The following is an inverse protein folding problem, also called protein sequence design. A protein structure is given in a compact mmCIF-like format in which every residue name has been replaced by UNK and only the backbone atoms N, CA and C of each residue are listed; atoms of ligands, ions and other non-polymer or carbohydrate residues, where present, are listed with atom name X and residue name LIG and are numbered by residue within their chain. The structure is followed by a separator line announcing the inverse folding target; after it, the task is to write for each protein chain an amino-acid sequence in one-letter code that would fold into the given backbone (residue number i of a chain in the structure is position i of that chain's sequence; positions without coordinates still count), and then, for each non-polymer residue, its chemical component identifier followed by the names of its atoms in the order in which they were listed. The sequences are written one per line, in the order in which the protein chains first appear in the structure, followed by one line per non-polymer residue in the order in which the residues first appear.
data_IF_416623958404
#
_entry.id   IF_416623958404
#
_cell.length_a   1.000
_cell.length_b   1.000
_cell.length_c   1.000
_cell.angle_alpha   90.00
_cell.angle_beta   90.00
_cell.angle_gamma   90.00
#
_symmetry.space_group_name_H-M   'P 1'
#
loop_
_entity.id
_entity.type
_entity.pdbx_description
1 polymer ?
#
# COMPACT_ATOMS: atom_id res chain seq x y z
N UNK A 1 13.32 -9.18 -4.32
CA UNK A 1 13.87 -8.86 -5.29
C UNK A 1 12.81 -9.59 -6.53
N UNK A 2 12.75 -10.66 -7.09
CA UNK A 2 11.96 -11.32 -7.49
C UNK A 2 10.54 -11.15 -8.09
N UNK A 3 10.22 -10.54 -6.83
CA UNK A 3 8.43 -9.85 -6.61
C UNK A 3 8.70 -8.27 -7.63
N UNK A 4 9.84 -7.65 -7.38
CA UNK A 4 9.64 -6.31 -7.92
C UNK A 4 10.09 -6.45 -9.24
N UNK A 5 11.01 -7.02 -9.64
CA UNK A 5 11.25 -7.13 -11.27
C UNK A 5 10.44 -7.90 -11.88
N UNK A 6 9.28 -8.69 -11.79
CA UNK A 6 7.74 -9.06 -12.05
C UNK A 6 7.20 -8.23 -12.39
N UNK A 7 7.32 -7.45 -11.34
CA UNK A 7 5.43 -6.11 -10.87
C UNK A 7 6.53 -5.19 -12.49
N UNK A 8 8.00 -4.55 -12.37
CA UNK A 8 8.17 -3.54 -13.51
C UNK A 8 8.13 -3.97 -14.88
N UNK A 9 8.50 -5.93 -14.57
CA UNK A 9 8.65 -6.13 -16.48
C UNK A 9 7.00 -6.21 -17.14
N UNK A 10 6.29 -6.73 -15.97
CA UNK A 10 4.62 -6.90 -15.98
C UNK A 10 3.94 -5.00 -16.77
N UNK A 11 4.36 -4.58 -15.89
CA UNK A 11 3.71 -3.07 -16.21
C UNK A 11 4.60 -2.73 -17.27
N UNK A 12 5.53 -2.82 -17.15
CA UNK A 12 6.35 -2.05 -18.78
C UNK A 12 5.56 -2.85 -20.24
N UNK A 13 4.88 -3.89 -20.15
CA UNK A 13 4.30 -4.52 -21.33
C UNK A 13 2.99 -4.25 -21.57
N UNK A 14 2.37 -3.61 -20.22
CA UNK A 14 1.12 -2.87 -19.80
C UNK A 14 1.15 -2.04 -20.59
N UNK A 15 2.29 -0.66 -20.12
CA UNK A 15 2.07 0.40 -20.57
C UNK A 15 2.67 0.63 -21.54
N UNK A 16 3.23 -0.24 -22.51
CA UNK A 16 3.51 -0.40 -23.49
C UNK A 16 2.46 -0.01 -24.73
N UNK A 17 1.13 -0.85 -24.53
CA UNK A 17 -0.17 -0.25 -25.10
C UNK A 17 -0.71 0.66 -24.60
N UNK A 18 -0.19 1.64 -23.79
CA UNK A 18 -0.52 3.10 -23.39
C UNK A 18 -2.34 2.71 -22.96
N UNK A 19 -2.86 1.63 -22.38
CA UNK A 19 -3.90 1.36 -21.86
C UNK A 19 -4.28 2.02 -20.49
N UNK A 20 -2.94 2.15 -19.50
CA UNK A 20 -2.76 3.34 -18.78
C UNK A 20 -3.54 4.82 -19.07
N UNK A 21 -3.11 5.38 -19.94
CA UNK A 21 -2.61 6.70 -20.27
C UNK A 21 -4.44 7.05 -21.28
N UNK A 22 -5.01 5.82 -22.08
CA UNK A 22 -5.98 6.09 -21.99
C UNK A 22 -7.45 6.03 -20.90
N UNK A 23 -6.91 4.84 -20.31
CA UNK A 23 -7.59 5.24 -18.64
C UNK A 23 -8.08 6.55 -18.07
N UNK A 24 -6.24 7.22 -17.80
CA UNK A 24 -6.25 8.23 -17.00
C UNK A 24 -7.00 9.51 -17.71
N UNK A 25 -6.60 9.61 -18.84
CA UNK A 25 -7.32 10.14 -20.02
C UNK A 25 -9.24 10.26 -20.09
N UNK A 26 -9.96 9.04 -20.13
CA UNK A 26 -11.27 8.73 -19.90
C UNK A 26 -11.61 9.13 -18.39
N UNK A 27 -10.68 8.54 -17.14
CA UNK A 27 -10.79 8.88 -15.70
C UNK A 27 -11.17 11.01 -15.78
N UNK A 28 -10.33 11.59 -16.39
CA UNK A 28 -9.95 13.13 -16.36
C UNK A 28 -11.10 13.36 -17.53
N UNK A 29 -11.71 12.85 -18.55
CA UNK A 29 -13.25 13.72 -19.14
C UNK A 29 -14.08 13.23 -18.09
N UNK A 30 -14.46 12.38 -17.31
CA UNK A 30 -15.44 11.90 -15.85
C UNK A 30 -15.30 12.85 -15.20
N UNK A 31 -14.07 13.11 -14.59
CA UNK A 31 -14.15 14.30 -13.48
C UNK A 31 -14.31 15.39 -13.98
N UNK A 32 -14.13 15.97 -15.25
CA UNK A 32 -14.49 17.19 -15.81
C UNK A 32 -16.00 17.46 -16.11
N UNK A 33 -16.79 16.04 -16.14
CA UNK A 33 -17.89 16.27 -16.17
C UNK A 33 -18.44 16.36 -14.95
N UNK A 34 -18.26 15.99 -13.93
CA UNK A 34 -18.64 15.74 -12.52
C UNK A 34 -18.75 17.43 -12.03
N UNK A 35 -17.41 18.01 -12.48
CA UNK A 35 -17.29 19.44 -11.87
C UNK A 35 -18.95 20.36 -12.10
N UNK A 36 -19.75 20.08 -13.20
CA UNK A 36 -20.66 20.59 -13.71
C UNK A 36 -22.03 20.27 -12.43
N UNK A 37 -21.36 19.97 -11.46
CA UNK A 37 -22.64 19.73 -10.44
C UNK A 37 -22.02 20.81 -9.26
N UNK A 38 -23.14 21.50 -9.05
CA UNK A 38 -22.36 22.98 -8.25
C UNK A 38 -22.02 22.29 -6.79
N UNK A 39 -22.77 20.91 -6.16
CA UNK A 39 -21.57 20.50 -5.24
C UNK A 39 -20.27 20.35 -5.10
N UNK A 40 -20.37 19.24 -6.40
CA UNK A 40 -18.97 19.06 -6.79
C UNK A 40 -18.12 19.68 -7.04
N UNK A 41 -18.26 20.97 -8.05
CA UNK A 41 -17.91 22.41 -7.70
C UNK A 41 -16.99 23.43 -6.58
N UNK A 42 -17.62 23.03 -5.64
CA UNK A 42 -17.68 23.63 -4.21
C UNK A 42 -16.30 22.66 -3.33
N UNK A 43 -16.73 21.61 -3.80
CA UNK A 43 -15.21 20.61 -2.79
C UNK A 43 -14.24 20.65 -3.97
N UNK A 44 -14.58 20.39 -4.70
CA UNK A 44 -12.95 19.59 -6.00
C UNK A 44 -12.89 18.59 -6.43
N UNK A 45 -13.45 17.93 -7.51
CA UNK A 45 -13.22 16.62 -7.68
C UNK A 45 -12.24 15.83 -7.37
N UNK A 46 -11.20 16.96 -7.91
CA UNK A 46 -10.11 16.08 -7.54
C UNK A 46 -9.56 15.86 -6.10
N UNK A 47 -9.84 16.83 -5.05
CA UNK A 47 -9.93 16.87 -3.88
C UNK A 47 -10.63 15.48 -3.30
N UNK A 48 -11.82 15.41 -3.69
CA UNK A 48 -12.35 14.00 -3.19
C UNK A 48 -11.78 12.37 -3.53
N UNK A 49 -11.41 13.00 -4.97
CA UNK A 49 -10.64 11.95 -5.53
C UNK A 49 -8.99 11.57 -4.56
N UNK A 50 -8.38 12.28 -3.98
CA UNK A 50 -7.21 12.45 -3.38
C UNK A 50 -7.72 11.70 -2.28
N UNK A 51 -8.79 12.00 -1.25
CA UNK A 51 -9.61 11.85 0.05
C UNK A 51 -10.13 10.48 0.03
N UNK A 52 -11.31 10.07 -0.98
CA UNK A 52 -11.33 8.94 -1.36
C UNK A 52 -9.92 7.39 -1.57
N UNK A 53 -8.60 7.85 -2.15
CA UNK A 53 -7.76 6.76 -2.66
C UNK A 53 -7.21 6.95 -1.22
N UNK A 54 -6.93 8.02 -0.45
CA UNK A 54 -6.16 7.64 0.98
C UNK A 54 -6.84 6.80 1.83
N UNK A 55 -8.48 7.48 1.68
CA UNK A 55 -9.12 6.25 2.47
C UNK A 55 -9.22 4.98 2.25
N UNK A 56 -9.18 4.29 1.03
CA UNK A 56 -9.27 2.95 0.64
C UNK A 56 -8.01 2.48 1.06
N UNK A 57 -6.64 2.80 0.81
CA UNK A 57 -5.18 2.16 1.11
C UNK A 57 -5.08 2.48 2.16
N UNK A 58 -5.51 3.50 3.20
CA UNK A 58 -5.81 3.59 4.51
C UNK A 58 -6.27 2.32 5.21
N UNK A 59 -7.41 2.00 5.08
CA UNK A 59 -8.44 0.86 4.92
C UNK A 59 -7.87 -0.30 4.98
N UNK A 60 -7.14 -0.55 3.71
CA UNK A 60 -6.66 -1.97 3.57
C UNK A 60 -5.19 -1.80 4.16
N UNK A 61 -4.63 -0.45 4.45
CA UNK A 61 -3.36 -1.03 5.51
C UNK A 61 -3.98 -1.48 7.01
N UNK A 62 -5.25 -1.15 7.54
CA UNK A 62 -5.90 -0.79 9.28
C UNK A 62 -6.41 -2.39 8.75
N UNK A 63 -7.12 -3.06 8.16
CA UNK A 63 -7.73 -3.86 7.91
C UNK A 63 -7.26 -5.30 7.12
N UNK A 64 -6.22 -5.30 6.22
CA UNK A 64 -6.03 -5.95 5.57
C UNK A 64 -4.37 -6.23 5.39
N UNK A 65 -3.64 -5.55 6.59
CA UNK A 65 -2.02 -5.58 6.28
C UNK A 65 -1.66 -5.58 5.29
N UNK A 66 -2.07 -4.71 3.83
CA UNK A 66 -1.42 -4.53 2.67
C UNK A 66 -0.56 -4.17 2.86
N UNK A 67 1.02 -3.96 2.55
CA UNK A 67 2.27 -2.87 2.59
C UNK A 67 2.76 -2.93 1.11
N UNK A 68 3.61 -4.53 1.02
CA UNK A 68 3.99 -4.72 -0.16
C UNK A 68 3.58 -4.74 -1.20
N UNK A 69 2.37 -4.97 -1.64
CA UNK A 69 1.19 -4.94 -2.27
C UNK A 69 0.81 -3.75 -3.01
N UNK A 70 0.82 -2.53 -2.00
CA UNK A 70 0.68 -0.93 -2.58
C UNK A 70 2.01 -0.71 -3.51
N UNK A 71 2.98 -1.03 -3.65
CA UNK A 71 4.14 -1.11 -4.60
C UNK A 71 3.11 -1.35 -6.41
N UNK A 72 2.38 -2.00 -6.32
CA UNK A 72 1.94 -2.22 -7.73
C UNK A 72 1.07 -0.95 -7.82
N UNK A 73 0.20 -0.29 -6.76
CA UNK A 73 -0.69 1.00 -7.31
C UNK A 73 -0.14 2.24 -7.36
N UNK A 74 1.41 2.19 -6.76
CA UNK A 74 1.96 3.45 -6.80
C UNK A 74 2.18 3.42 -8.78
N UNK A 75 2.58 2.62 -9.52
CA UNK A 75 2.86 2.42 -10.30
C UNK A 75 1.85 3.28 -11.61
N UNK A 76 0.69 3.00 -10.74
CA UNK A 76 -1.21 3.74 -11.45
C UNK A 76 -1.19 5.20 -10.76
N UNK A 77 -1.17 5.67 -9.74
CA UNK A 77 -1.82 6.23 -8.95
C UNK A 77 -0.63 7.62 -9.29
N UNK A 78 1.00 7.52 -9.50
CA UNK A 78 1.65 8.50 -9.47
C UNK A 78 1.51 9.03 -10.69
N UNK A 79 1.53 8.49 -11.85
CA UNK A 79 1.48 9.10 -12.93
C UNK A 79 0.03 10.11 -13.26
N UNK A 80 -1.34 9.14 -12.45
CA UNK A 80 -2.35 9.86 -12.01
C UNK A 80 -2.59 11.06 -11.43
N UNK A 81 -1.85 10.80 -10.14
CA UNK A 81 -1.28 12.81 -9.27
C UNK A 81 -1.08 13.15 -10.32
N UNK A 82 -0.12 13.05 -11.28
CA UNK A 82 1.04 14.18 -12.17
C UNK A 82 -0.01 14.69 -12.89
N UNK A 83 -1.55 13.80 -13.72
CA UNK A 83 -2.04 14.27 -14.58
C UNK A 83 -3.12 15.14 -14.10
N UNK A 84 -3.19 14.85 -12.93
CA UNK A 84 -4.46 15.87 -12.04
C UNK A 84 -3.72 17.13 -11.77
N UNK A 85 -2.72 17.27 -12.64
CA UNK A 85 -1.44 18.94 -11.99
C UNK A 85 -0.84 19.08 -10.44
N UNK A 86 -0.92 17.79 -10.25
CA UNK A 86 -0.10 17.20 -8.57
C UNK A 86 1.38 16.55 -8.67
N UNK A 87 2.21 16.44 -8.22
CA UNK A 87 3.27 15.86 -7.98
C UNK A 87 3.45 14.42 -7.91
N UNK A 88 4.49 13.69 -7.91
CA UNK A 88 4.54 11.98 -7.95
C UNK A 88 5.03 12.38 -5.91
N UNK A 89 5.50 12.99 -5.18
CA UNK A 89 4.94 12.97 -4.15
C UNK A 89 3.07 12.67 -3.21
N UNK A 90 2.28 13.34 -3.85
CA UNK A 90 1.35 13.64 -3.75
C UNK A 90 0.83 12.15 -4.18
N UNK A 91 1.07 11.92 -4.92
CA UNK A 91 0.77 10.20 -5.96
C UNK A 91 1.20 9.14 -4.75
N UNK A 92 2.56 9.07 -4.07
CA UNK A 92 3.26 8.07 -3.14
C UNK A 92 2.26 7.83 -1.87
N UNK A 93 1.99 9.49 -1.39
CA UNK A 93 1.39 9.58 -0.20
C UNK A 93 -0.20 9.14 0.14
N UNK A 94 -1.21 8.98 -1.11
CA UNK A 94 -2.46 8.46 -1.63
C UNK A 94 -2.24 6.65 -1.32
N UNK A 95 -1.47 6.37 -1.60
CA UNK A 95 -1.48 4.71 -1.58
C UNK A 95 -0.25 4.51 -0.38
N UNK A 96 0.73 4.81 -0.42
CA UNK A 96 2.26 4.16 0.52
C UNK A 96 1.88 4.59 1.81
N UNK A 97 1.54 5.82 1.70
CA UNK A 97 1.70 6.34 3.08
C UNK A 97 0.36 6.41 4.13
N UNK A 98 -0.77 6.53 2.86
CA UNK A 98 -1.87 6.06 3.34
C UNK A 98 -2.34 4.84 4.08
N UNK A 99 -1.08 3.43 3.24
CA UNK A 99 -1.69 2.28 3.54
C UNK A 99 -0.73 2.18 5.15
N UNK A 100 0.12 2.63 5.24
CA UNK A 100 1.35 2.99 6.71
C UNK A 100 0.29 3.40 8.05
N UNK A 101 -0.42 4.64 7.23
CA UNK A 101 -1.13 5.23 8.49
C UNK A 101 -2.56 4.54 8.67
N UNK A 102 -2.49 3.23 7.94
CA UNK A 102 -3.78 2.33 8.45
C UNK A 102 -3.07 1.03 8.83
N UNK A 103 -1.67 0.66 8.67
CA UNK A 103 -1.16 0.15 9.71
C UNK A 103 -0.62 0.36 11.11
N UNK A 104 -0.28 2.30 11.40
CA UNK A 104 -0.19 2.42 12.61
C UNK A 104 -1.75 2.42 13.15
N UNK A 105 -2.43 2.64 12.57
CA UNK A 105 -4.49 2.33 13.53
C UNK A 105 -4.49 0.68 13.62
N UNK A 106 -4.24 0.01 12.73
CA UNK A 106 -4.18 -1.56 12.72
C UNK A 106 -5.31 -2.20 13.31
N UNK A 107 -6.71 -1.99 12.75
CA UNK A 107 -8.50 -2.02 13.32
C UNK A 107 -8.26 -3.85 13.53
N UNK A 108 -8.28 -4.34 12.30
CA UNK A 108 -8.26 -6.00 12.19
C UNK A 108 -6.96 -6.36 11.51
N UNK A 109 -5.39 -5.91 11.36
CA UNK A 109 -4.43 -5.86 10.41
C UNK A 109 -3.92 -7.48 11.12
N UNK A 110 -4.33 -9.03 10.65
CA UNK A 110 -3.59 -10.18 11.37
C UNK A 110 -2.46 -10.31 11.24
N UNK A 111 -1.33 -9.44 10.21
CA UNK A 111 0.05 -9.59 10.35
C UNK A 111 1.10 -8.69 11.21
N UNK A 112 -0.18 -7.97 11.95
CA UNK A 112 0.70 -7.05 13.42
C UNK A 112 -0.06 -7.39 14.22
N UNK A 113 -1.41 -6.02 14.37
CA UNK A 113 -2.10 -6.70 16.15
C UNK A 113 -2.49 -7.92 16.54
N UNK A 114 -3.13 -8.72 15.47
CA UNK A 114 -3.28 -10.05 15.22
C UNK A 114 -1.89 -11.57 16.31
N UNK A 115 -0.62 -10.50 15.56
CA UNK A 115 0.17 -11.69 16.34
C UNK A 115 0.66 -10.88 17.06
N UNK A 116 0.68 -9.20 17.58
CA UNK A 116 1.26 -9.02 18.61
C UNK A 116 0.11 -9.37 20.06
N UNK A 117 -1.18 -9.35 19.49
CA UNK A 117 -2.10 -9.35 20.46
C UNK A 117 -1.50 -11.20 20.83
N UNK A 118 -1.60 -12.08 20.20
CA UNK A 118 -1.54 -13.23 20.26
C UNK A 118 -0.60 -13.63 21.40
N UNK A 119 0.84 -12.98 20.72
CA UNK A 119 1.73 -13.32 22.07
C UNK A 119 2.19 -12.36 22.97
N UNK A 120 0.79 -11.58 23.43
CA UNK A 120 0.86 -10.80 25.06
C UNK A 120 -0.54 -11.38 25.30
N UNK A 121 -0.69 -12.39 24.74
CA UNK A 121 -2.01 -13.26 25.54
C UNK A 121 -3.07 -12.70 25.33
N UNK A 122 -3.65 -11.56 24.53
CA UNK A 122 -4.54 -11.02 24.51
C UNK A 122 -5.36 -11.08 23.61
N UNK A 123 -7.00 -11.11 23.75
CA UNK A 123 -8.30 -11.46 23.30
C UNK A 123 -7.55 -10.64 21.50
N UNK A 124 -7.64 -11.62 20.67
CA UNK A 124 -7.82 -11.12 19.04
C UNK A 124 -8.39 -9.97 19.16
N UNK A 125 -7.99 -8.64 18.53
CA UNK A 125 -8.49 -7.89 18.20
C UNK A 125 -9.55 -6.80 19.24
N UNK A 126 -9.00 -7.30 20.50
CA UNK A 126 -9.92 -6.93 22.06
C UNK A 126 -9.15 -5.17 21.71
N UNK A 127 -9.65 -4.15 22.42
CA UNK A 127 -9.42 -2.79 21.87
C UNK A 127 -9.98 -2.10 20.42
N UNK A 128 -10.83 -2.51 19.25
CA UNK A 128 -11.41 -2.45 18.02
C UNK A 128 -11.71 -0.61 18.58
N UNK A 129 -12.63 -0.72 19.59
CA UNK A 129 -13.37 0.73 18.78
C UNK A 129 -12.24 1.61 19.35
N UNK A 130 -11.34 1.69 20.28
CA UNK A 130 -10.25 3.10 20.27
C UNK A 130 -9.96 2.99 19.08
N UNK A 131 -8.93 1.89 18.66
CA UNK A 131 -7.96 1.51 17.59
C UNK A 131 -8.95 2.22 15.96
N UNK A 132 -10.52 1.89 16.06
CA UNK A 132 -11.39 2.21 15.04
C UNK A 132 -10.76 4.06 15.33
N UNK A 133 -11.40 4.63 16.16
CA UNK A 133 -11.31 6.40 16.23
C UNK A 133 -9.80 6.47 16.36
N UNK A 134 -8.29 5.84 16.32
CA UNK A 134 -7.35 6.46 16.16
C UNK A 134 -7.23 6.05 14.95
N UNK A 135 -7.50 5.32 13.98
CA UNK A 135 -7.38 4.96 12.79
C UNK A 135 -7.79 6.29 11.84
N UNK A 136 -9.08 6.51 12.65
CA UNK A 136 -10.15 7.49 11.49
C UNK A 136 -9.54 8.80 11.69
N UNK A 137 -8.97 8.96 13.07
CA UNK A 137 -8.56 10.45 13.24
C UNK A 137 -6.73 10.69 12.59
N UNK A 138 -6.31 9.85 12.67
CA UNK A 138 -4.74 10.05 12.13
C UNK A 138 -4.95 9.61 10.29
N UNK A 139 -5.96 8.82 9.29
CA UNK A 139 -6.42 9.07 8.10
C UNK A 139 -6.62 10.82 8.29
N UNK A 140 -7.90 10.83 8.79
CA UNK A 140 -8.23 12.59 8.17
C UNK A 140 -7.33 13.27 8.43
N UNK A 141 -6.18 13.70 9.50
CA UNK A 141 -4.94 14.23 9.37
C UNK A 141 -4.21 14.14 8.58
N UNK A 142 -3.60 12.62 7.77
CA UNK A 142 -3.15 12.53 6.51
C UNK A 142 -4.17 13.38 5.20
N UNK A 143 -4.90 12.90 4.86
CA UNK A 143 -6.00 13.58 3.80
C UNK A 143 -5.80 15.23 3.95
N UNK A 144 -5.86 15.84 5.39
CA UNK A 144 -5.95 17.22 5.53
C UNK A 144 -4.34 18.12 5.08
N UNK A 145 -3.33 17.08 5.72
CA UNK A 145 -1.88 17.07 5.32
C UNK A 145 -1.66 16.75 3.77
N UNK A 146 -2.60 16.00 3.32
CA UNK A 146 -2.12 15.84 1.56
C UNK A 146 -2.77 16.74 1.28
N UNK A 147 -4.18 17.31 0.78
CA UNK A 147 -4.59 18.05 0.70
C UNK A 147 -3.83 19.71 0.55
N UNK A 148 -3.24 20.34 1.73
CA UNK A 148 -2.67 21.38 2.18
C UNK A 148 -1.38 21.70 0.85
N UNK A 149 -0.74 20.10 1.13
CA UNK A 149 0.38 20.17 -0.08
C UNK A 149 0.13 20.10 -1.24
N UNK A 150 -1.06 19.56 -1.84
CA UNK A 150 -1.54 19.20 -3.31
C UNK A 150 -2.12 20.45 -3.79
N UNK A 151 -2.92 21.40 -3.17
CA UNK A 151 -3.33 22.53 -3.30
C UNK A 151 -2.36 23.50 -3.59
N UNK A 152 -1.18 23.37 -2.60
CA UNK A 152 0.27 24.47 -3.13
C UNK A 152 0.56 23.92 -4.38
N UNK A 153 1.23 22.64 -4.47
CA UNK A 153 1.68 22.46 -5.56
C UNK A 153 0.81 22.64 -7.28
N UNK A 154 -0.48 22.34 -7.01
CA UNK A 154 -1.19 22.84 -8.00
C UNK A 154 -1.24 24.17 -8.49
N UNK A 155 -1.07 25.15 -7.50
CA UNK A 155 -1.67 27.07 -7.38
C UNK A 155 0.08 26.92 -7.82
N UNK A 156 1.43 26.48 -7.39
CA UNK A 156 2.72 26.81 -7.86
C UNK A 156 3.92 25.51 -7.53
N UNK A 157 2.82 24.74 -9.14
CA UNK A 157 4.20 23.89 -9.44
C UNK A 157 5.77 23.74 -9.33
N UNK A 158 6.29 24.73 -9.56
CA UNK A 158 7.80 24.99 -9.40
C UNK A 158 8.14 24.63 -7.76
N UNK A 159 7.05 24.95 -6.44
CA UNK A 159 7.24 25.18 -5.15
C UNK A 159 7.18 23.18 -5.21
N UNK A 160 6.93 22.10 -5.97
CA UNK A 160 7.31 21.25 -5.78
C UNK A 160 8.61 20.71 -5.86
N UNK A 161 9.27 19.71 -4.58
CA UNK A 161 10.58 19.18 -4.76
C UNK A 161 10.67 18.59 -5.86
N UNK A 162 9.79 17.93 -6.40
CA UNK A 162 10.00 16.67 -7.39
C UNK A 162 9.74 17.58 -8.43
N UNK A 163 9.54 18.74 -8.68
CA UNK A 163 9.30 19.86 -9.98
C UNK A 163 9.89 18.79 -11.21
N UNK A 164 11.63 19.36 -11.04
CA UNK A 164 11.98 18.66 -12.30
C UNK A 164 12.41 17.26 -12.61
N UNK A 165 12.52 16.64 -11.51
CA UNK A 165 12.26 15.23 -11.56
C UNK A 165 10.93 14.48 -12.35
N UNK A 166 9.72 14.60 -11.56
CA UNK A 166 8.58 15.01 -12.32
C UNK A 166 8.54 15.11 -13.99
N UNK A 167 9.30 15.50 -14.32
CA UNK A 167 9.44 15.86 -16.15
C UNK A 167 9.38 14.58 -16.89
N UNK A 168 10.27 13.74 -16.44
CA UNK A 168 10.26 12.57 -17.05
C UNK A 168 8.28 11.71 -16.77
N UNK A 169 7.22 11.92 -16.07
CA UNK A 169 6.11 11.79 -16.02
C UNK A 169 5.19 12.49 -17.30
N UNK A 170 5.54 13.78 -16.61
CA UNK A 170 5.42 14.21 -17.70
C UNK A 170 5.44 14.41 -19.23
N UNK A 171 6.57 14.21 -19.58
CA UNK A 171 7.10 13.83 -20.94
C UNK A 171 6.75 12.98 -21.38
N UNK A 172 6.49 11.71 -20.54
CA UNK A 172 5.69 10.50 -21.29
C UNK A 172 4.70 10.78 -21.71
N UNK A 173 3.56 11.34 -20.86
CA UNK A 173 2.16 11.64 -21.14
C UNK A 173 2.27 12.59 -22.72
N UNK A 174 3.65 13.60 -22.94
CA UNK A 174 3.23 14.13 -23.71
C UNK A 174 3.64 13.30 -25.40
N UNK A 175 4.55 12.66 -25.28
CA UNK A 175 4.46 11.35 -26.47
C UNK A 175 3.32 10.81 -26.28
N UNK A 176 2.59 10.68 -25.73
CA UNK A 176 1.06 10.24 -25.99
C UNK A 176 0.35 11.41 -26.71
N UNK A 177 0.30 12.01 -27.01
CA UNK A 177 -0.55 12.83 -28.07
C UNK A 177 -0.54 12.46 -29.44
N UNK A 178 -0.08 11.53 -29.72
CA UNK A 178 -0.56 10.74 -31.11
C UNK A 178 -1.97 9.93 -31.04
N UNK A 179 -2.96 10.38 -31.81
CA UNK A 179 -4.40 9.59 -31.80
C UNK A 179 -4.47 8.08 -31.48
N UNK A 180 -4.52 7.62 -30.55
CA UNK A 180 -4.93 6.75 -30.02
C UNK A 180 -5.62 5.62 -31.50
N UNK A 181 -4.59 5.42 -31.64
CA UNK A 181 -6.43 4.04 -32.76
C UNK A 181 -7.45 2.89 -31.95
N UNK A 182 -8.51 3.43 -32.05
CA UNK A 182 -9.03 2.63 -31.66
C UNK A 182 -9.62 1.40 -31.93
N UNK A 183 -8.28 0.35 -32.49
CA UNK A 183 -8.52 -1.00 -32.73
C UNK A 183 -8.88 -1.77 -32.19
N UNK A 184 -9.37 -3.15 -32.64
CA UNK A 184 -9.27 -4.47 -31.53
C UNK A 184 -8.64 -5.60 -32.04
N UNK A 185 -7.40 -5.97 -32.13
CA UNK A 185 -6.72 -6.97 -32.50
C UNK A 185 -7.53 -8.14 -32.53
N UNK A 186 -7.28 -9.48 -33.31
CA UNK A 186 -8.09 -10.90 -32.82
C UNK A 186 -7.83 -11.36 -31.88
N UNK A 187 -6.11 -11.37 -31.45
CA UNK A 187 -5.36 -11.56 -30.20
C UNK A 187 -5.85 -11.04 -28.89
N UNK A 188 -6.82 -9.40 -29.12
CA UNK A 188 -7.47 -9.53 -27.88
C UNK A 188 -8.98 -10.58 -27.55
N UNK A 189 -9.71 -10.94 -28.87
CA UNK A 189 -10.37 -11.73 -28.20
C UNK A 189 -10.22 -13.46 -27.84
N UNK A 190 -8.96 -13.93 -28.54
CA UNK A 190 -8.55 -14.91 -27.96
C UNK A 190 -7.91 -15.09 -26.32
N UNK A 191 -7.37 -13.93 -26.17
CA UNK A 191 -7.15 -13.40 -24.88
C UNK A 191 -8.34 -13.75 -23.86
N UNK A 192 -9.37 -12.84 -23.84
CA UNK A 192 -10.40 -12.64 -23.41
C UNK A 192 -11.16 -14.51 -23.44
N UNK A 193 -11.12 -14.61 -24.32
CA UNK A 193 -11.66 -16.53 -24.28
C UNK A 193 -10.82 -17.03 -23.01
N UNK A 194 -9.34 -17.10 -23.33
CA UNK A 194 -8.58 -17.57 -22.66
C UNK A 194 -8.56 -17.30 -20.59
N UNK A 195 -8.95 -15.74 -20.50
CA UNK A 195 -9.45 -15.40 -19.26
C UNK A 195 -10.52 -15.77 -18.82
N UNK A 196 -11.70 -15.69 -19.70
CA UNK A 196 -13.10 -16.39 -18.91
C UNK A 196 -12.47 -17.92 -18.98
N UNK A 197 -12.32 -18.64 -19.48
CA UNK A 197 -11.99 -20.15 -19.11
C UNK A 197 -11.13 -20.53 -17.92
N UNK A 198 -10.14 -19.76 -17.53
CA UNK A 198 -9.27 -20.02 -16.01
C UNK A 198 -9.81 -19.48 -15.45
N UNK A 199 -10.75 -18.43 -15.36
CA UNK A 199 -11.56 -17.82 -14.18
C UNK A 199 -12.95 -18.56 -13.82
N UNK A 200 -13.32 -19.28 -14.95
CA UNK A 200 -14.71 -20.49 -14.80
C UNK A 200 -13.63 -21.88 -13.85
N UNK A 201 -12.43 -22.41 -14.73
CA UNK A 201 -11.75 -22.76 -13.80
C UNK A 201 -12.10 -22.69 -12.48
N UNK A 202 -11.22 -21.63 -12.07
CA UNK A 202 -11.07 -21.61 -10.57
C UNK A 202 -12.11 -21.00 -9.41
N UNK A 203 -13.59 -20.73 -10.64
CA UNK A 203 -14.50 -20.30 -10.23
C UNK A 203 -15.53 -21.72 -9.80
N UNK A 204 -14.94 -22.83 -10.06
CA UNK A 204 -15.56 -23.95 -10.18
C UNK A 204 -14.29 -24.68 -8.84
N UNK A 205 -13.77 -23.96 -8.88
CA UNK A 205 -12.47 -24.86 -7.89
C UNK A 205 -12.29 -24.24 -6.79
N UNK A 206 -12.76 -22.88 -6.71
CA UNK A 206 -13.23 -21.77 -5.39
C UNK A 206 -14.44 -21.43 -5.33
N UNK A 207 -15.44 -22.24 -5.46
CA UNK A 207 -16.50 -21.94 -5.43
C UNK A 207 -17.11 -20.63 -4.48
N UNK A 208 -16.83 -21.21 -3.58
CA UNK A 208 -17.03 -19.88 -2.21
C UNK A 208 -15.75 -19.30 -1.39
N UNK A 209 -15.68 -18.32 -1.21
CA UNK A 209 -14.75 -17.59 -0.26
C UNK A 209 -15.09 -16.89 0.96
N UNK A 210 -14.21 -17.13 1.90
CA UNK A 210 -13.85 -16.62 3.36
C UNK A 210 -13.03 -15.76 3.39
N UNK A 211 -13.61 -14.37 3.83
CA UNK A 211 -13.27 -13.19 4.38
C UNK A 211 -13.04 -13.18 5.73
N UNK A 212 -11.90 -13.67 6.43
CA UNK A 212 -11.94 -13.52 7.97
C UNK A 212 -11.28 -11.81 8.38
N UNK A 213 -12.33 -11.33 8.81
CA UNK A 213 -12.21 -9.74 9.69
C UNK A 213 -12.41 -10.13 10.96
N UNK A 214 -11.06 -10.70 11.66
CA UNK A 214 -10.85 -10.50 12.86
C UNK A 214 -11.97 -11.62 13.66
N UNK A 215 -12.05 -11.58 14.29
CA UNK A 215 -13.86 -12.74 14.82
C UNK A 215 -14.73 -13.21 13.83
N UNK A 216 -15.37 -12.45 13.08
CA UNK A 216 -16.33 -12.35 12.03
C UNK A 216 -15.78 -13.30 10.65
N UNK A 217 -16.14 -13.97 10.41
CA UNK A 217 -16.15 -14.50 8.76
C UNK A 217 -17.01 -14.30 7.88
N UNK A 218 -16.62 -13.84 7.03
CA UNK A 218 -17.59 -13.42 5.83
C UNK A 218 -17.75 -14.33 4.81
N UNK A 219 -18.32 -15.14 4.57
CA UNK A 219 -18.32 -16.31 3.62
C UNK A 219 -19.37 -15.79 2.11
N UNK A 220 -18.86 -15.42 1.05
CA UNK A 220 -19.71 -15.36 -0.06
C UNK A 220 -19.11 -15.72 -1.50
N UNK A 221 -19.74 -15.49 -2.52
CA UNK A 221 -19.15 -16.00 -4.11
C UNK A 221 -18.51 -15.67 -4.75
N UNK A 222 -17.02 -15.02 -4.21
CA UNK A 222 -16.02 -13.84 -4.90
C UNK A 222 -15.97 -14.18 -6.00
N UNK A 223 -15.50 -15.59 -6.13
CA UNK A 223 -14.75 -15.91 -7.84
C UNK A 223 -15.34 -15.89 -8.24
N UNK A 224 -17.01 -16.68 -8.21
CA UNK A 224 -17.59 -17.01 -9.13
C UNK A 224 -18.57 -15.15 -9.57
N UNK A 225 -18.80 -14.66 -8.81
CA UNK A 225 -19.29 -13.30 -9.13
C UNK A 225 -18.43 -12.30 -9.95
N UNK A 226 -16.93 -12.22 -9.67
CA UNK A 226 -15.69 -11.46 -10.21
C UNK A 226 -15.48 -12.31 -11.65
N UNK A 227 -15.58 -13.31 -11.55
CA UNK A 227 -16.04 -14.55 -13.27
C UNK A 227 -16.87 -13.61 -13.79
N UNK A 228 -18.30 -13.48 -13.34
CA UNK A 228 -19.00 -13.09 -14.15
C UNK A 228 -19.29 -11.63 -14.75
N UNK A 229 -18.47 -10.54 -13.73
CA UNK A 229 -18.68 -9.39 -13.77
C UNK A 229 -16.97 -9.02 -15.00
N UNK A 230 -16.19 -9.97 -14.71
CA UNK A 230 -15.35 -9.85 -15.39
C UNK A 230 -15.59 -10.28 -16.59
N UNK A 231 -16.33 -11.11 -17.35
CA UNK A 231 -16.95 -11.85 -18.76
C UNK A 231 -17.64 -10.35 -19.31
N UNK A 232 -18.76 -9.61 -18.39
CA UNK A 232 -19.31 -8.77 -18.56
C UNK A 232 -18.33 -7.20 -19.44
N UNK A 233 -17.64 -6.88 -18.16
CA UNK A 233 -16.83 -5.56 -18.44
C UNK A 233 -15.81 -5.81 -19.14
N UNK A 234 -15.22 -6.87 -19.64
CA UNK A 234 -13.98 -7.31 -20.35
C UNK A 234 -14.71 -7.40 -21.69
N UNK A 235 -15.79 -8.03 -22.13
CA UNK A 235 -16.79 -8.01 -23.65
C UNK A 235 -17.30 -6.31 -23.50
N UNK A 236 -17.98 -5.60 -22.89
CA UNK A 236 -17.71 -4.52 -22.92
C UNK A 236 -16.55 -3.49 -23.31
N UNK A 237 -15.72 -3.68 -22.66
CA UNK A 237 -14.19 -3.30 -22.87
C UNK A 237 -13.52 -3.47 -24.42
N UNK A 238 -13.72 -4.68 -24.85
CA UNK A 238 -13.74 -5.16 -26.29
C UNK A 238 -13.91 -4.06 -27.05
N UNK A 239 -15.47 -4.15 -27.27
CA UNK A 239 -16.31 -3.21 -27.96
C UNK A 239 -16.13 -2.16 -28.33
N UNK A 240 -15.19 -1.32 -27.26
CA UNK A 240 -14.62 0.11 -27.37
C UNK A 240 -13.34 -0.23 -27.89
N UNK A 241 -11.98 -0.57 -27.67
CA UNK A 241 -10.73 -0.79 -27.76
C UNK A 241 -10.16 -1.73 -26.95
N UNK A 242 -8.90 -2.31 -27.50
CA UNK A 242 -8.44 -3.20 -26.79
C UNK A 242 -7.52 -2.33 -25.35
N UNK A 243 -7.97 -1.15 -25.59
CA UNK A 243 -7.00 -0.32 -24.40
C UNK A 243 -8.00 -0.73 -23.23
N UNK A 244 -9.49 -0.91 -23.55
CA UNK A 244 -10.38 -0.71 -22.33
C UNK A 244 -10.37 -1.93 -21.58
N UNK A 245 -10.11 -3.12 -23.26
CA UNK A 245 -10.24 -4.65 -22.36
C UNK A 245 -8.69 -4.41 -21.58
N UNK A 246 -7.39 -3.89 -22.05
CA UNK A 246 -6.65 -3.85 -21.18
C UNK A 246 -6.87 -3.95 -19.80
N UNK A 247 -7.18 -2.37 -19.53
CA UNK A 247 -7.55 -1.62 -18.32
C UNK A 247 -8.34 -2.77 -17.77
N UNK A 248 -9.61 -3.73 -18.20
CA UNK A 248 -10.53 -4.33 -17.26
C UNK A 248 -10.07 -5.80 -16.90
N UNK A 249 -8.68 -6.10 -17.53
CA UNK A 249 -7.58 -6.81 -17.30
C UNK A 249 -6.96 -6.37 -15.95
N UNK A 250 -6.43 -5.23 -16.20
CA UNK A 250 -6.08 -4.48 -14.79
C UNK A 250 -6.58 -4.20 -13.80
N UNK A 251 -8.05 -4.01 -13.64
CA UNK A 251 -8.70 -3.44 -12.64
C UNK A 251 -8.81 -5.24 -12.12
N UNK A 252 -9.60 -6.12 -12.99
CA UNK A 252 -9.39 -7.21 -12.36
C UNK A 252 -8.76 -8.26 -11.58
N UNK A 253 -7.78 -7.97 -12.05
CA UNK A 253 -6.27 -8.27 -11.27
C UNK A 253 -6.48 -7.90 -9.79
N UNK A 254 -6.63 -6.69 -9.89
CA UNK A 254 -6.44 -5.79 -8.75
C UNK A 254 -7.68 -6.66 -7.55
N UNK A 255 -8.76 -6.54 -8.50
CA UNK A 255 -10.13 -7.32 -7.33
C UNK A 255 -9.95 -8.99 -6.95
N UNK A 256 -9.09 -9.71 -8.02
CA UNK A 256 -8.31 -11.07 -7.50
C UNK A 256 -7.52 -10.98 -6.66
N UNK A 257 -6.81 -9.97 -6.83
CA UNK A 257 -5.78 -9.89 -6.31
C UNK A 257 -5.90 -9.62 -4.12
N UNK A 258 -7.19 -8.73 -4.33
CA UNK A 258 -7.67 -8.52 -2.79
C UNK A 258 -8.65 -9.75 -2.72
N UNK A 259 -9.06 -10.79 -3.47
CA UNK A 259 -10.07 -11.42 -3.16
C UNK A 259 -8.70 -13.07 -2.58
N UNK A 260 -8.25 -12.67 -3.50
CA UNK A 260 -6.62 -13.72 -2.88
C UNK A 260 -5.90 -13.70 -1.94
N UNK A 261 -5.40 -12.60 -1.41
CA UNK A 261 -4.80 -11.80 -0.58
C UNK A 261 -5.98 -12.10 0.95
N UNK A 262 -6.83 -11.75 0.99
CA UNK A 262 -8.26 -11.89 2.09
C UNK A 262 -8.84 -12.95 2.00
N UNK A 263 -9.08 -13.50 0.60
CA UNK A 263 -9.85 -15.02 0.91
C UNK A 263 -8.98 -16.30 0.62
N UNK A 264 -7.82 -16.29 0.26
CA UNK A 264 -7.12 -17.33 0.20
C UNK A 264 -5.62 -17.23 0.59
N UNK A 265 -5.40 -16.46 1.54
CA UNK A 265 -3.80 -16.05 1.91
C UNK A 265 -2.61 -15.53 0.90
N UNK A 266 -2.90 -15.64 -0.15
CA UNK A 266 -2.00 -14.90 -1.23
C UNK A 266 -1.06 -14.46 -0.48
N UNK A 267 0.31 -14.55 -0.79
CA UNK A 267 1.44 -13.56 -0.51
C UNK A 267 2.12 -13.82 -1.51
N UNK A 268 3.46 -13.31 -1.23
CA UNK A 268 4.30 -12.36 -2.87
C UNK A 268 4.45 -13.38 -4.26
N UNK A 269 4.62 -14.64 -3.97
CA UNK A 269 4.90 -15.98 -4.88
C UNK A 269 3.24 -16.07 -5.93
N UNK A 270 2.30 -15.88 -5.39
CA UNK A 270 0.65 -15.66 -5.92
C UNK A 270 0.49 -14.53 -6.81
N UNK A 271 0.68 -13.05 -6.25
CA UNK A 271 0.90 -11.54 -6.58
C UNK A 271 1.56 -11.65 -7.91
N UNK A 272 2.71 -12.25 -7.65
CA UNK A 272 3.69 -12.25 -8.75
C UNK A 272 3.55 -13.00 -9.64
N UNK A 273 2.75 -13.92 -9.41
CA UNK A 273 2.06 -14.30 -10.81
C UNK A 273 1.09 -14.12 -11.75
N UNK A 274 -0.17 -13.67 -10.82
CA UNK A 274 -1.01 -12.92 -11.45
C UNK A 274 -0.62 -11.63 -12.53
N UNK A 275 0.10 -10.93 -11.20
CA UNK A 275 1.13 -9.63 -12.48
C UNK A 275 1.59 -9.96 -13.45
N UNK A 276 2.38 -11.28 -13.77
CA UNK A 276 3.05 -11.58 -14.81
C UNK A 276 2.11 -12.23 -15.59
N UNK A 277 0.51 -12.75 -15.26
CA UNK A 277 0.18 -13.29 -16.40
C UNK A 277 -0.76 -11.54 -16.71
N UNK A 278 -1.68 -10.52 -16.08
CA UNK A 278 -1.40 -9.36 -16.64
C UNK A 278 -1.01 -9.08 -17.67
N UNK A 279 0.21 -8.66 -16.94
CA UNK A 279 1.44 -7.97 -18.03
C UNK A 279 1.62 -8.88 -19.29
N UNK A 280 1.74 -10.48 -19.40
CA UNK A 280 2.13 -11.11 -20.88
C UNK A 280 0.74 -11.01 -22.04
N UNK A 281 -0.81 -10.99 -20.86
CA UNK A 281 -2.03 -11.47 -21.64
C UNK A 281 -2.63 -9.86 -21.97
N UNK A 282 -1.89 -8.79 -21.64
CA UNK A 282 -1.99 -7.73 -22.03
C UNK A 282 -1.11 -7.15 -23.24
N UNK A 283 0.18 -7.73 -23.37
CA UNK A 283 0.92 -7.64 -24.17
C UNK A 283 0.52 -8.89 -26.09
N UNK A 284 -0.30 -9.61 -25.35
CA UNK A 284 -0.65 -10.63 -26.86
C UNK A 284 -1.86 -10.19 -26.78
N UNK A 285 -3.11 -9.28 -26.17
CA UNK A 285 -3.98 -8.20 -26.44
C UNK A 285 -3.92 -7.47 -27.06
N UNK A 286 -2.86 -6.35 -27.09
CA UNK A 286 -2.03 -5.43 -28.03
C UNK A 286 -1.73 -5.96 -28.94
N UNK A 287 -1.79 -7.10 -29.54
CA UNK A 287 -1.05 -7.94 -30.57
C UNK A 287 0.55 -7.80 -30.82
N UNK A 288 1.33 -7.90 -29.40
CA UNK A 288 2.62 -8.28 -29.61
C UNK A 288 2.78 -9.79 -29.84
N UNK A 289 3.98 -10.00 -30.25
CA UNK A 289 4.51 -11.47 -30.07
C UNK A 289 5.12 -11.52 -29.15
N UNK A 290 5.69 -12.95 -29.08
CA UNK A 290 6.37 -13.71 -27.70
C UNK A 290 8.04 -12.67 -27.21
N UNK A 291 8.49 -12.79 -28.71
CA UNK A 291 10.21 -11.52 -28.36
C UNK A 291 9.60 -10.42 -28.07
N UNK A 292 8.60 -9.64 -28.99
CA UNK A 292 8.30 -8.16 -28.30
C UNK A 292 7.88 -8.37 -26.55
N UNK A 293 7.30 -9.28 -26.37
CA UNK A 293 6.94 -9.54 -24.79
C UNK A 293 8.41 -9.42 -24.11
N UNK A 294 8.77 -10.39 -24.24
CA UNK A 294 10.12 -10.92 -23.44
C UNK A 294 10.79 -9.54 -23.52
N UNK A 295 10.96 -8.85 -24.46
CA UNK A 295 11.93 -7.36 -24.71
C UNK A 295 11.92 -6.58 -23.54
N UNK A 296 10.22 -6.41 -23.98
CA UNK A 296 9.41 -5.43 -23.17
C UNK A 296 9.45 -5.50 -21.05
N UNK A 297 9.36 -6.98 -21.58
CA UNK A 297 9.81 -7.53 -20.04
C UNK A 297 11.08 -7.38 -19.71
N UNK A 298 11.94 -7.46 -20.13
CA UNK A 298 13.38 -6.90 -19.47
C UNK A 298 13.71 -5.81 -19.27
N UNK A 299 13.05 -5.32 -20.86
CA UNK A 299 12.74 -3.51 -20.48
C UNK A 299 12.55 -2.97 -18.86
N UNK A 300 11.24 -3.18 -18.62
CA UNK A 300 10.52 -2.78 -17.38
C UNK A 300 11.52 -3.63 -16.09
N UNK A 301 12.15 -4.73 -16.02
CA UNK A 301 12.89 -5.29 -14.96
C UNK A 301 14.19 -4.24 -14.78
N UNK A 302 14.75 -4.55 -15.95
CA UNK A 302 16.41 -3.76 -15.60
C UNK A 302 15.87 -2.02 -15.36
N UNK A 303 14.44 -1.22 -15.53
CA UNK A 303 14.39 -0.09 -14.98
C UNK A 303 14.47 -0.09 -13.43
N UNK A 304 13.63 -1.62 -12.82
CA UNK A 304 13.23 -0.99 -11.30
C UNK A 304 14.73 -1.84 -10.74
N UNK A 305 15.67 -2.90 -11.58
CA UNK A 305 16.57 -3.19 -10.75
C UNK A 305 16.94 -2.80 -9.65
N UNK A 306 17.88 -1.36 -9.46
CA UNK A 306 18.27 -0.69 -9.05
C UNK A 306 17.50 -0.57 -7.64
N UNK A 307 16.02 -0.54 -7.50
CA UNK A 307 15.56 -0.51 -6.75
C UNK A 307 15.73 -1.89 -5.96
N UNK A 308 15.49 -3.07 -6.85
CA UNK A 308 14.92 -4.39 -6.53
C UNK A 308 16.56 -4.58 -5.60
N UNK A 309 17.51 -4.22 -5.98
CA UNK A 309 19.29 -4.73 -5.18
C UNK A 309 19.55 -4.15 -3.97
N UNK A 310 18.80 -2.93 -4.05
CA UNK A 310 18.95 -2.35 -2.49
C UNK A 310 17.43 -2.65 -1.06
N UNK A 311 16.86 -3.56 -2.03
CA UNK A 311 15.60 -3.92 -1.27
C UNK A 311 16.34 -5.07 -0.78
N UNK A 312 16.89 -6.20 -1.68
CA UNK A 312 17.98 -7.21 -1.17
C UNK A 312 18.57 -6.90 -0.26
N UNK A 313 19.91 -5.67 -0.70
CA UNK A 313 20.31 -5.34 0.89
C UNK A 313 20.04 -5.01 1.96
N UNK A 314 19.18 -4.32 2.03
CA UNK A 314 18.53 -4.24 3.57
C UNK A 314 17.76 -5.30 3.92
N UNK A 315 17.42 -6.54 3.45
CA UNK A 315 16.89 -7.49 4.02
C UNK A 315 17.96 -8.57 4.43
N UNK A 316 19.15 -8.15 3.56
CA UNK A 316 20.65 -8.84 4.50
C UNK A 316 20.91 -8.15 5.77
N UNK A 317 20.65 -6.66 5.47
CA UNK A 317 21.28 -6.63 7.19
C UNK A 317 20.20 -6.84 8.12
N UNK A 318 19.39 -6.78 8.08
CA UNK A 318 18.36 -7.30 9.29
C UNK A 318 18.81 -8.70 9.35
N UNK A 319 19.09 -9.70 8.85
CA UNK A 319 19.60 -11.22 8.89
C UNK A 319 20.97 -10.98 9.46
N UNK A 320 22.07 -10.32 9.53
CA UNK A 320 23.00 -10.43 9.99
C UNK A 320 22.43 -9.94 11.75
N UNK A 321 21.94 -9.30 11.87
CA UNK A 321 21.68 -8.58 12.97
C UNK A 321 21.05 -9.32 13.96
N UNK A 322 20.13 -10.24 13.06
CA UNK A 322 19.65 -11.55 14.03
C UNK A 322 20.70 -12.60 14.21
N UNK A 323 21.58 -13.11 13.20
CA UNK A 323 22.43 -13.79 13.44
C UNK A 323 23.66 -13.93 14.46
N UNK A 324 23.77 -12.57 14.09
CA UNK A 324 24.64 -11.81 15.41
C UNK A 324 24.02 -11.10 16.59
N UNK A 325 22.69 -11.81 16.93
CA UNK A 325 21.99 -12.31 18.28
C UNK A 325 22.64 -10.32 19.01
N UNK A 326 22.30 -9.60 18.13
CA UNK A 326 22.57 -8.05 18.60
C UNK A 326 21.68 -7.73 19.08
N UNK A 327 19.90 -7.81 18.52
CA UNK A 327 18.61 -7.47 19.00
C UNK A 327 18.40 -7.40 20.57
N UNK A 328 18.63 -8.74 20.73
CA UNK A 328 18.20 -9.24 22.73
C UNK A 328 18.92 -8.32 23.51
N UNK A 329 20.32 -7.97 22.98
CA UNK A 329 20.99 -6.59 24.36
C UNK A 329 20.53 -5.66 23.89
N UNK A 330 20.00 -5.10 22.88
CA UNK A 330 19.38 -3.52 22.84
C UNK A 330 18.35 -3.63 23.47
N UNK A 331 17.76 -4.33 23.71
CA UNK A 331 16.39 -4.79 24.16
C UNK A 331 16.24 -4.72 25.40
N UNK A 332 17.01 -5.76 26.10
CA UNK A 332 17.00 -5.61 27.53
C UNK A 332 17.58 -4.64 27.87
N UNK A 333 18.75 -3.21 27.59
CA UNK A 333 19.21 -2.60 28.07
C UNK A 333 18.23 -1.21 27.60
N UNK A 334 17.68 -1.36 26.84
CA UNK A 334 16.37 -0.73 26.67
C UNK A 334 15.12 -0.62 27.88
N UNK A 335 14.50 -1.74 28.33
CA UNK A 335 13.93 -2.11 28.91
C UNK A 335 14.31 -1.96 30.42
N UNK A 336 15.69 -1.51 31.15
CA UNK A 336 16.16 -1.60 32.19
C UNK A 336 16.31 -0.32 32.33
N UNK A 337 15.96 0.70 31.30
CA UNK A 337 15.69 2.10 31.61
C UNK A 337 14.47 2.67 32.13
N UNK A 338 13.42 1.51 32.29
CA UNK A 338 12.44 1.96 32.14
C UNK A 338 11.18 1.53 33.73
N UNK A 339 12.30 1.21 34.63
CA UNK A 339 11.93 0.91 36.19
C UNK A 339 11.08 2.00 36.97
N UNK A 340 11.55 2.79 37.26
CA UNK A 340 11.14 4.35 37.73
C UNK A 340 10.19 5.47 37.10
N UNK A 341 9.93 5.18 35.79
CA UNK A 341 8.83 6.26 35.44
C UNK A 341 7.57 6.11 35.28
N UNK A 342 6.41 6.77 35.89
CA UNK A 342 5.28 7.05 36.09
C UNK A 342 4.67 6.88 34.63
N UNK A 343 3.14 5.76 34.81
CA UNK A 343 2.72 4.89 33.70
C UNK A 343 3.13 6.07 32.41
N UNK A 344 2.63 7.18 32.36
CA UNK A 344 2.80 8.18 30.96
C UNK A 344 4.02 8.14 30.20
N UNK A 345 5.04 8.41 31.35
CA UNK A 345 6.56 8.15 30.88
C UNK A 345 6.75 6.67 30.69
N UNK A 346 6.60 5.86 30.99
CA UNK A 346 6.26 4.63 30.59
C UNK A 346 6.25 4.27 29.27
N UNK A 347 4.82 4.00 28.68
CA UNK A 347 4.34 4.24 27.82
C UNK A 347 4.78 5.07 26.56
N UNK A 348 5.06 6.18 26.95
CA UNK A 348 5.84 6.95 25.90
C UNK A 348 7.50 6.09 25.46
N UNK A 349 8.00 5.81 26.69
CA UNK A 349 9.24 4.87 26.18
C UNK A 349 9.25 3.45 25.85
N UNK A 350 8.35 3.13 25.85
CA UNK A 350 7.85 1.56 25.07
C UNK A 350 7.88 1.98 23.37
N UNK A 351 7.03 3.31 23.25
CA UNK A 351 7.12 3.58 22.14
C UNK A 351 7.95 4.37 21.64
N UNK A 352 8.60 5.10 21.88
CA UNK A 352 10.31 5.63 21.56
C UNK A 352 11.44 4.35 21.69
N UNK A 353 11.02 3.02 21.97
CA UNK A 353 12.00 1.77 22.24
C UNK A 353 11.19 1.49 21.14
N UNK A 354 9.79 1.12 20.79
CA UNK A 354 9.46 0.04 19.57
C UNK A 354 9.65 0.79 17.76
N UNK A 355 9.56 2.22 18.42
CA UNK A 355 10.08 3.12 17.21
C UNK A 355 11.50 2.82 17.09
N UNK A 356 12.35 2.71 17.51
CA UNK A 356 14.01 2.94 17.31
C UNK A 356 14.36 1.39 16.94
N UNK A 357 13.38 0.02 17.55
CA UNK A 357 13.25 -1.18 16.80
C UNK A 357 12.92 -1.10 15.62
N UNK A 358 11.84 -0.67 15.07
CA UNK A 358 11.70 -0.49 13.94
C UNK A 358 12.73 0.53 12.89
N UNK A 359 13.33 0.74 13.30
CA UNK A 359 14.48 1.03 12.32
C UNK A 359 15.52 0.32 11.80
N UNK A 360 15.44 -0.72 12.70
CA UNK A 360 16.53 -1.77 13.03
C UNK A 360 15.41 -2.77 11.66
N UNK A 361 14.66 -3.23 12.30
CA UNK A 361 13.93 -4.62 11.80
C UNK A 361 12.50 -3.66 11.33
N UNK A 362 12.15 -3.14 10.23
CA UNK A 362 11.00 -2.54 9.87
C UNK A 362 9.79 -3.89 9.11
N UNK A 363 9.76 -5.31 10.00
CA UNK A 363 8.78 -5.58 9.31
C UNK A 363 7.68 -6.02 11.18
N UNK A 364 6.84 -5.76 10.60
CA UNK A 364 5.89 -5.40 11.74
C UNK A 364 5.63 -7.12 12.56
N UNK A 365 5.76 -8.30 11.73
CA UNK A 365 5.33 -9.85 12.00
C UNK A 365 6.71 -9.77 13.09
N UNK A 366 7.79 -9.97 12.13
CA UNK A 366 9.23 -10.45 13.46
C UNK A 366 9.13 -9.47 13.97
N UNK A 367 8.81 -7.85 14.74
CA UNK A 367 9.29 -7.09 15.66
C UNK A 367 8.11 -7.75 16.53
N UNK A 368 6.86 -8.04 16.22
CA UNK A 368 6.23 -7.99 17.21
C UNK A 368 7.05 -9.82 17.83
N UNK A 369 6.90 -10.62 17.08
CA UNK A 369 7.48 -11.80 17.56
C UNK A 369 8.69 -11.63 18.71
N UNK A 370 9.70 -11.10 18.13
CA UNK A 370 10.95 -10.69 18.86
C UNK A 370 10.14 -9.72 20.33
N UNK A 371 9.65 -8.79 20.06
CA UNK A 371 9.31 -7.77 21.17
C UNK A 371 8.19 -8.41 22.37
N UNK A 372 7.59 -8.68 21.80
CA UNK A 372 6.15 -8.59 22.60
C UNK A 372 6.51 -9.89 23.11
N UNK A 373 6.79 -10.88 23.26
CA UNK A 373 7.34 -11.76 24.65
C UNK A 373 7.92 -11.26 25.85
N UNK A 374 8.58 -10.08 25.43
CA UNK A 374 9.54 -9.56 26.35
C UNK A 374 8.54 -8.40 27.30
N UNK A 375 8.27 -7.65 26.20
CA UNK A 375 7.69 -6.52 26.63
C UNK A 375 6.41 -6.45 27.03
N UNK A 376 5.22 -7.55 27.04
CA UNK A 376 3.99 -7.84 27.83
C UNK A 376 3.64 -8.03 28.84
N UNK A 377 5.09 -8.92 29.39
CA UNK A 377 5.34 -9.68 30.75
C UNK A 377 6.01 -8.17 31.55
N UNK A 378 6.93 -7.29 30.60
CA UNK A 378 7.22 -6.52 31.42
C UNK A 378 6.52 -5.41 31.65
N UNK A 379 5.30 -4.86 30.90
CA UNK A 379 4.11 -3.78 31.30
C UNK A 379 3.39 -4.39 32.07
N UNK A 380 3.30 -5.66 32.77
CA UNK A 380 2.63 -6.04 34.11
C UNK A 380 3.35 -5.27 35.13
N UNK A 381 4.57 -5.45 34.80
CA UNK A 381 5.74 -5.19 36.25
C UNK A 381 5.54 -3.76 36.38
N UNK A 382 5.10 -2.82 35.53
CA UNK A 382 5.14 -1.31 35.51
C UNK A 382 3.88 -0.61 35.50
N UNK A 383 2.79 -1.78 35.86
CA UNK A 383 1.08 -1.19 35.76
C UNK A 383 0.71 -1.26 34.56
N UNK A 384 1.17 -0.92 33.78
CA UNK A 384 0.43 -1.02 32.28
C UNK A 384 -0.06 -2.03 31.86
N UNK A 385 -1.60 -1.68 31.28
CA UNK A 385 -2.13 -2.84 30.33
C UNK A 385 -1.28 -3.32 29.34
N UNK A 386 -1.48 -5.07 28.68
CA UNK A 386 -0.72 -5.26 27.49
C UNK A 386 -1.13 -4.95 26.18
N UNK A 387 -2.24 -3.98 26.16
CA UNK A 387 -3.16 -3.38 24.89
C UNK A 387 -2.47 -2.36 24.70
N UNK A 388 -1.97 -1.73 25.92
CA UNK A 388 -0.69 0.22 25.77
C UNK A 388 0.00 -0.23 25.21
N UNK A 389 0.49 -1.28 25.42
CA UNK A 389 2.13 -2.53 25.06
C UNK A 389 1.88 -2.38 23.17
N UNK A 390 0.70 -3.04 23.21
CA UNK A 390 0.41 -3.74 21.61
C UNK A 390 0.35 -2.16 20.74
N UNK A 391 -0.37 -1.09 21.28
CA UNK A 391 -0.75 -0.21 20.40
C UNK A 391 0.82 0.53 20.63
N UNK A 392 1.39 1.10 21.56
CA UNK A 392 3.22 1.38 21.11
C UNK A 392 3.91 0.71 20.69
N UNK A 393 3.93 -0.53 20.11
CA UNK A 393 4.43 -1.04 19.29
C UNK A 393 3.78 -1.08 17.84
N UNK A 394 2.32 -0.92 17.93
CA UNK A 394 1.63 -0.71 16.41
C UNK A 394 2.06 0.86 15.85
N UNK A 395 1.90 1.72 16.53
CA UNK A 395 2.30 3.34 16.33
C UNK A 395 3.95 3.31 16.00
N UNK A 396 4.71 2.57 16.67
CA UNK A 396 6.42 2.59 16.42
C UNK A 396 6.71 1.81 14.87
N UNK A 397 5.75 1.07 14.87
CA UNK A 397 5.70 0.34 13.61
C UNK A 397 5.36 0.63 12.18
N UNK A 398 4.09 1.20 12.07
CA UNK A 398 3.05 1.93 10.76
C UNK A 398 3.57 2.99 10.32
N UNK A 399 4.62 4.47 11.64
CA UNK A 399 5.21 5.67 11.35
C UNK A 399 6.60 5.74 11.01
N UNK A 400 7.04 4.39 11.60
CA UNK A 400 8.54 4.11 11.05
C UNK A 400 8.94 3.94 10.15
N UNK A 401 8.12 3.15 9.35
CA UNK A 401 8.13 2.12 8.14
C UNK A 401 8.06 2.88 6.89
N UNK A 402 7.23 4.30 7.06
CA UNK A 402 7.12 5.93 6.13
C UNK A 402 8.58 6.45 5.51
N UNK A 403 9.41 6.09 6.58
CA UNK A 403 10.76 6.79 6.25
C UNK A 403 12.25 6.13 6.51
N UNK A 404 11.83 5.08 7.32
CA UNK A 404 13.07 4.29 7.45
C UNK A 404 13.83 4.01 6.21
N UNK A 405 14.88 3.83 5.87
CA UNK A 405 15.81 3.15 4.90
C UNK A 405 15.99 1.96 5.01
N UNK A 406 15.97 1.29 6.08
CA UNK A 406 15.85 -0.18 5.95
C UNK A 406 14.45 -0.72 6.01
N UNK A 407 13.35 -0.08 5.34
CA UNK A 407 11.90 -0.49 4.91
C UNK A 407 12.46 -0.74 3.27
N UNK A 408 11.90 -2.15 2.68
CA UNK A 408 12.27 -2.58 1.47
C UNK A 408 11.36 -1.99 0.98
N UNK A 409 10.20 -2.02 1.51
CA UNK A 409 8.73 -1.13 0.94
C UNK A 409 9.01 -0.16 0.57
N UNK A 410 9.31 1.21 1.07
CA UNK A 410 9.89 2.37 0.81
C UNK A 410 10.44 2.35 0.01
N UNK A 411 11.49 1.68 0.17
CA UNK A 411 12.67 2.11 -0.92
C UNK A 411 12.22 1.52 -2.67
N UNK A 412 11.47 0.68 -2.31
CA UNK A 412 10.61 -0.30 -3.78
C UNK A 412 9.78 0.85 -4.23
N UNK A 413 8.59 1.66 -2.76
CA UNK A 413 7.60 2.86 -3.76
C UNK A 413 8.57 4.14 -4.09
N UNK A 414 9.45 4.87 -3.61
CA UNK A 414 10.45 5.20 -4.04
C UNK A 414 11.34 5.12 -5.46
N UNK A 415 11.67 3.63 -5.62
CA UNK A 415 12.08 3.88 -7.12
C UNK A 415 11.09 3.62 -7.72
N UNK A 416 10.09 2.85 -7.89
CA UNK A 416 9.12 2.59 -8.64
C UNK A 416 8.61 3.97 -9.11
N UNK A 417 8.41 5.36 -7.92
CA UNK A 417 7.67 6.82 -7.92
C UNK A 417 8.91 7.60 -8.57
N UNK A 418 10.46 7.47 -8.64
CA UNK A 418 11.56 7.74 -9.19
C UNK A 418 11.17 9.31 -8.12
N UNK A 419 11.21 9.03 -7.04
CA UNK A 419 11.67 9.68 -5.84
C UNK A 419 12.80 9.51 -5.05
N UNK A 420 13.79 10.80 -5.14
CA UNK A 420 15.25 10.20 -4.41
C UNK A 420 14.96 10.10 -2.30
N UNK A 421 15.55 9.27 -2.23
CA UNK A 421 15.08 8.93 -0.70
C UNK A 421 15.62 10.11 0.11
N UNK A 422 16.59 11.08 -0.29
CA UNK A 422 16.94 12.63 0.52
C UNK A 422 15.89 13.19 0.40
N UNK A 423 15.01 13.40 -0.76
CA UNK A 423 13.84 14.42 -1.06
C UNK A 423 12.61 14.20 -0.20
N UNK A 424 12.52 12.86 -0.30
CA UNK A 424 11.44 12.09 0.62
C UNK A 424 11.84 12.59 2.02
N UNK A 425 13.03 11.95 2.40
CA UNK A 425 13.38 12.62 4.59
C UNK A 425 12.79 13.79 4.06
N UNK A 426 13.52 14.85 3.31
CA UNK A 426 13.59 16.39 4.30
C UNK A 426 11.83 16.62 3.91
N UNK A 427 11.15 15.81 2.86
CA UNK A 427 9.51 16.72 3.08
C UNK A 427 8.94 15.76 3.62
N UNK A 428 9.12 14.77 3.82
CA UNK A 428 8.52 13.75 4.84
C UNK A 428 8.49 14.13 6.57
N UNK A 429 9.77 14.54 6.92
CA UNK A 429 10.39 14.48 8.31
C UNK A 429 8.72 15.58 9.04
N UNK A 430 8.87 16.38 8.62
CA UNK A 430 7.35 17.38 9.31
C UNK A 430 6.51 16.68 9.37
N UNK A 431 6.06 15.92 8.50
CA UNK A 431 4.41 15.15 8.42
C UNK A 431 4.61 13.92 9.54
N UNK A 432 6.16 13.15 9.52
CA UNK A 432 5.70 12.00 10.50
C UNK A 432 6.62 12.65 11.62
N UNK A 433 6.78 13.60 12.32
CA UNK A 433 6.94 14.48 13.44
C UNK A 433 5.41 14.55 14.37
N UNK A 434 4.77 14.88 13.13
CA UNK A 434 3.20 15.16 13.64
C UNK A 434 2.62 14.07 14.20
N UNK A 435 2.78 12.57 13.15
CA UNK A 435 2.48 11.79 13.49
C UNK A 435 2.98 10.87 14.74
N UNK A 436 4.51 11.17 14.93
CA UNK A 436 4.35 10.72 15.85
C UNK A 436 3.96 11.12 17.20
N UNK A 437 4.04 12.49 17.54
CA UNK A 437 3.48 13.47 18.82
C UNK A 437 1.73 12.85 18.94
N UNK A 438 1.33 12.84 17.42
CA UNK A 438 -0.22 12.38 17.75
C UNK A 438 -0.11 10.84 18.24
N UNK A 439 0.27 10.16 17.57
CA UNK A 439 0.69 8.72 18.23
C UNK A 439 0.70 8.48 20.21
N UNK A 440 2.31 9.27 20.11
CA UNK A 440 2.24 9.69 21.84
C UNK A 440 0.73 10.44 22.50
N UNK A 441 -0.10 10.90 22.22
CA UNK A 441 -0.52 12.03 22.08
C UNK A 441 -2.12 10.82 22.41
N UNK A 442 -2.39 9.57 21.74
CA UNK A 442 -2.77 8.93 21.61
C UNK A 442 -2.47 7.37 22.31
N UNK A 443 -1.66 7.36 22.96
CA UNK A 443 -1.04 6.46 23.83
C UNK A 443 -1.45 6.96 25.52
N UNK A 444 -1.84 8.47 25.67
CA UNK A 444 -2.13 8.71 26.76
C UNK A 444 -3.61 8.06 27.45
N UNK A 445 -4.43 8.00 26.90
CA UNK A 445 -5.55 7.39 27.21
C UNK A 445 -5.61 5.91 27.44
N UNK A 446 -4.48 5.63 26.99
CA UNK A 446 -4.56 4.04 27.49
C UNK A 446 -4.15 3.46 28.74
N UNK A 447 -3.37 4.32 29.63
CA UNK A 447 -2.65 4.46 30.37
C UNK A 447 -3.02 5.25 31.56
N UNK A 448 -4.13 6.01 30.88
CA UNK A 448 -5.30 7.21 32.33
C UNK A 448 -6.49 6.67 32.20
N UNK A 449 -6.75 6.40 31.12
CA UNK A 449 -8.83 5.97 31.07
C UNK A 449 -8.63 4.78 30.76
N UNK A 450 -10.07 4.26 31.66
CA UNK A 450 -10.79 2.76 31.23
C UNK A 450 -10.95 2.45 30.27
N UNK A 451 -10.19 2.42 29.12
CA UNK A 451 -10.89 1.84 27.49
C UNK A 451 -11.64 0.54 27.84
N UNK A 452 -12.77 0.07 26.70
CA UNK A 452 -13.01 -0.96 26.71
C UNK A 452 -11.79 -1.53 25.67
N UNK A 453 -11.60 -3.28 26.40
CA UNK A 453 -10.91 -3.75 25.92
C UNK A 453 -9.22 -3.29 26.17
N UNK A 454 -9.18 -2.79 26.85
CA UNK A 454 -7.61 -2.50 27.15
C UNK A 454 -7.54 -2.55 28.60
#
# INVERSE_FOLDING_TARGET
IAFLLIIGGAFQIMNNSRAIDVGIFSFLRFTQGLERHRFMKRIGVNNLVIAMIIFLFSMFGAVFGMSEETLAFVIIIVPLAISMGYDSITGLCMVYVAAHVGFAGAILNPFTIGIAQGLSDLPLFSGFEYRLFCWFLLTVILVACVLIYAARVKRHPTLSPMYRADEYWRNRRSESGEEVAYTVPVASYVVYGLIVVSLIIFAVVYPVTTFSLGNASVTFYAVPVGTVLFALFGWLGLRKSFHFFILSILAFTVIFLVIGVMGHGWYLPEISAIFLAMGVLSGYAAGKDADGIIKLFLEGAKDILSAAIVVGLAGGIIQILQDGRIIDPILHALASLMNEAGRVASVGAMYVIQTLINIIIPSGSAKAALTMPIMAPFSDVIGISRQATVMAFQFGDGFTNMITPTSAVLIGALGIARIPYEVWVKWFAKILLLFVVLGFLLLIPTVVMQLPGF
#
